data_IF_716485459768
#
_entry.id   IF_716485459768
#
_cell.length_a   1.000
_cell.length_b   1.000
_cell.length_c   1.000
_cell.angle_alpha   90.00
_cell.angle_beta   90.00
_cell.angle_gamma   90.00
#
_symmetry.space_group_name_H-M   'P 1'
#
loop_
_entity.id
_entity.type
_entity.pdbx_description
1 polymer ?
#
# COMPACT_ATOMS: atom_id res chain seq x y z
N UNK A 1 -35.15 46.51 44.53
CA UNK A 1 -35.23 45.34 43.70
C UNK A 1 -35.11 46.10 42.42
N UNK A 2 -34.28 45.37 41.77
CA UNK A 2 -34.25 43.87 41.51
C UNK A 2 -32.66 44.02 41.01
N UNK A 3 -31.94 42.76 41.21
CA UNK A 3 -31.00 41.94 41.16
C UNK A 3 -30.77 41.79 39.56
N UNK A 4 -29.74 42.08 38.48
CA UNK A 4 -29.80 41.08 37.02
C UNK A 4 -28.94 39.90 37.50
N UNK A 5 -29.18 38.65 37.32
CA UNK A 5 -28.34 38.01 37.34
C UNK A 5 -28.09 37.10 35.72
N UNK A 6 -26.97 36.67 35.89
CA UNK A 6 -26.28 37.00 34.76
C UNK A 6 -26.58 34.77 34.43
N UNK A 7 -27.20 34.84 33.04
CA UNK A 7 -26.93 33.53 32.97
C UNK A 7 -26.16 33.13 31.52
N UNK A 8 -25.10 32.83 31.80
CA UNK A 8 -24.33 32.00 30.87
C UNK A 8 -25.02 30.70 30.49
N UNK A 9 -25.42 31.18 29.05
CA UNK A 9 -25.36 29.40 28.18
C UNK A 9 -24.43 29.11 28.17
N UNK A 10 -23.62 28.14 28.67
CA UNK A 10 -22.57 26.88 28.38
C UNK A 10 -23.45 26.28 27.25
N UNK A 11 -23.60 26.50 25.52
CA UNK A 11 -23.47 25.52 24.72
C UNK A 11 -22.64 24.44 25.02
N UNK A 12 -23.35 23.55 25.25
CA UNK A 12 -22.60 22.48 24.91
C UNK A 12 -22.67 21.53 23.20
N UNK A 13 -21.52 21.51 22.68
CA UNK A 13 -21.68 21.18 21.19
C UNK A 13 -21.25 19.47 21.53
N UNK A 14 -22.02 18.76 21.39
CA UNK A 14 -21.77 17.57 21.37
C UNK A 14 -20.70 16.91 19.80
N UNK A 15 -19.72 16.16 20.14
CA UNK A 15 -18.42 15.47 19.74
C UNK A 15 -18.47 14.26 18.70
N UNK A 16 -19.98 14.35 17.74
CA UNK A 16 -19.68 13.26 17.33
C UNK A 16 -18.10 12.64 16.31
N UNK A 17 -18.22 11.36 16.93
CA UNK A 17 -17.11 10.46 16.66
C UNK A 17 -18.09 9.76 15.53
N UNK A 18 -17.76 10.27 13.95
CA UNK A 18 -18.12 9.61 12.89
C UNK A 18 -17.03 8.10 12.54
N UNK A 19 -17.30 6.88 12.76
CA UNK A 19 -17.12 6.11 12.40
C UNK A 19 -17.21 5.96 10.73
N UNK A 20 -15.68 6.17 10.43
CA UNK A 20 -15.36 6.12 8.85
C UNK A 20 -15.11 4.38 8.39
N UNK A 21 -16.79 4.11 8.17
CA UNK A 21 -16.92 2.50 7.60
C UNK A 21 -15.71 2.46 6.70
N UNK A 22 -14.66 1.84 6.18
CA UNK A 22 -13.82 1.61 5.70
C UNK A 22 -14.96 0.23 4.98
N UNK A 23 -15.32 0.80 3.22
CA UNK A 23 -15.80 0.07 2.43
C UNK A 23 -14.98 -1.35 2.06
N UNK A 24 -14.91 -2.50 2.60
CA UNK A 24 -14.45 -3.39 1.71
C UNK A 24 -14.81 -4.07 0.43
N UNK A 25 -13.98 -3.69 -0.50
CA UNK A 25 -14.00 -3.99 -2.24
C UNK A 25 -14.19 -5.41 -2.16
N UNK A 26 -15.85 -5.41 -2.75
CA UNK A 26 -15.92 -6.94 -3.08
C UNK A 26 -15.28 -7.56 -4.34
N UNK A 27 -14.73 -8.80 -4.38
CA UNK A 27 -13.64 -9.00 -5.12
C UNK A 27 -14.77 -9.77 -6.24
N UNK A 28 -15.04 -9.14 -7.34
CA UNK A 28 -15.56 -9.81 -8.38
C UNK A 28 -15.05 -10.88 -8.89
N UNK A 29 -15.63 -12.07 -8.93
CA UNK A 29 -14.62 -12.78 -9.92
C UNK A 29 -15.56 -13.10 -11.19
N UNK A 30 -14.50 -13.44 -12.70
CA UNK A 30 -14.85 -13.47 -13.67
C UNK A 30 -15.79 -14.49 -14.32
N UNK A 31 -16.35 -14.33 -15.03
CA UNK A 31 -17.27 -15.70 -15.85
C UNK A 31 -16.47 -16.82 -15.52
N UNK A 32 -15.42 -16.85 -16.10
CA UNK A 32 -14.92 -17.86 -16.75
C UNK A 32 -13.72 -18.46 -14.90
N UNK A 33 -13.67 -20.17 -15.23
CA UNK A 33 -12.71 -20.67 -14.28
C UNK A 33 -11.66 -20.65 -13.88
N UNK A 34 -11.68 -20.06 -12.48
CA UNK A 34 -9.94 -20.25 -12.21
C UNK A 34 -8.84 -21.27 -12.93
N UNK A 35 -8.19 -20.81 -13.47
CA UNK A 35 -7.15 -22.21 -14.88
C UNK A 35 -6.03 -22.15 -13.68
N UNK A 36 -5.52 -22.81 -13.26
CA UNK A 36 -4.10 -23.19 -12.33
C UNK A 36 -3.11 -22.32 -13.26
N UNK A 37 -2.75 -22.06 -14.51
CA UNK A 37 -1.92 -21.27 -15.19
C UNK A 37 -2.38 -19.99 -14.60
N UNK A 38 -3.48 -19.68 -14.30
CA UNK A 38 -3.48 -17.96 -13.58
C UNK A 38 -3.16 -18.03 -13.13
N UNK A 39 -3.36 -18.96 -12.16
CA UNK A 39 -2.96 -18.51 -10.37
C UNK A 39 -1.14 -18.37 -10.36
N UNK A 40 -0.99 -18.22 -11.41
CA UNK A 40 0.76 -18.69 -11.49
C UNK A 40 1.25 -17.02 -12.06
N UNK A 41 0.30 -16.45 -13.08
CA UNK A 41 0.56 -15.72 -14.43
C UNK A 41 0.20 -14.40 -13.63
N UNK A 42 0.69 -13.74 -14.64
CA UNK A 42 0.88 -11.62 -14.34
C UNK A 42 -0.47 -11.35 -14.75
N UNK A 43 -1.29 -10.02 -14.51
CA UNK A 43 -0.90 -9.80 -13.14
C UNK A 43 -1.38 -10.40 -11.84
N UNK A 44 -1.02 -10.17 -10.99
CA UNK A 44 -1.86 -11.10 -9.56
C UNK A 44 -2.97 -10.84 -9.58
N UNK A 45 -3.96 -12.06 -8.59
CA UNK A 45 -5.37 -12.29 -8.80
C UNK A 45 -5.84 -11.52 -7.47
N UNK A 46 -5.23 -10.58 -6.77
CA UNK A 46 -6.07 -9.26 -6.27
C UNK A 46 -5.52 -7.97 -6.63
N UNK A 47 -4.57 -7.89 -7.81
CA UNK A 47 -3.30 -6.88 -8.02
C UNK A 47 -2.51 -6.76 -7.24
N UNK A 48 -1.50 -5.75 -7.44
CA UNK A 48 -0.26 -6.13 -7.24
C UNK A 48 -0.18 -5.15 -5.90
N UNK A 49 -0.19 -6.03 -4.65
CA UNK A 49 0.06 -5.32 -3.52
C UNK A 49 1.26 -4.59 -2.90
N UNK A 50 1.39 -3.21 -2.58
CA UNK A 50 2.75 -2.72 -1.97
C UNK A 50 3.36 -3.37 -0.96
N UNK A 51 4.82 -3.82 -1.12
CA UNK A 51 5.66 -4.69 0.11
C UNK A 51 6.14 -3.50 0.75
N UNK A 52 6.84 -3.81 1.89
CA UNK A 52 8.01 -3.42 2.72
C UNK A 52 7.68 -1.81 2.61
N UNK A 53 6.64 -1.60 3.03
CA UNK A 53 5.59 -0.25 3.37
C UNK A 53 6.86 0.51 4.67
N UNK A 54 7.51 1.50 4.13
CA UNK A 54 8.29 2.86 5.19
C UNK A 54 7.88 4.05 5.21
N UNK A 55 8.14 4.68 6.06
CA UNK A 55 7.42 5.96 5.94
C UNK A 55 8.91 6.90 6.22
N UNK A 56 9.20 7.62 5.65
CA UNK A 56 10.30 8.81 6.23
C UNK A 56 10.49 9.37 7.20
N UNK A 57 11.55 9.50 7.76
CA UNK A 57 11.56 10.34 9.14
C UNK A 57 10.54 11.03 9.40
N UNK A 58 10.49 12.29 8.77
CA UNK A 58 9.75 13.84 8.50
C UNK A 58 8.19 13.37 8.70
N UNK A 59 7.77 12.04 8.00
CA UNK A 59 6.34 11.55 7.55
C UNK A 59 5.78 11.93 6.52
N UNK A 60 6.58 12.78 5.56
CA UNK A 60 6.33 13.29 4.17
C UNK A 60 5.81 12.18 3.23
N UNK A 61 6.15 11.67 3.48
CA UNK A 61 6.59 10.46 2.34
C UNK A 61 6.38 9.33 2.74
N UNK A 62 5.52 7.81 2.01
CA UNK A 62 5.71 6.30 2.07
C UNK A 62 6.70 5.97 0.91
N UNK A 63 7.12 4.45 0.67
CA UNK A 63 7.95 4.27 0.36
C UNK A 63 7.66 2.94 0.04
N UNK A 64 7.30 2.14 -1.02
CA UNK A 64 7.12 1.00 -0.74
C UNK A 64 7.49 0.07 -2.22
N UNK A 65 7.36 -1.22 -2.18
CA UNK A 65 7.80 -1.60 -3.85
C UNK A 65 6.55 -2.36 -4.10
N UNK A 66 6.52 -2.25 -5.21
CA UNK A 66 5.02 -3.24 -6.19
C UNK A 66 5.59 -3.59 -7.37
N UNK A 67 4.90 -4.61 -7.19
CA UNK A 67 5.09 -5.97 -8.89
C UNK A 67 4.71 -5.49 -10.13
N UNK A 68 5.26 -5.60 -11.12
CA UNK A 68 4.52 -5.00 -12.73
C UNK A 68 3.60 -5.76 -12.62
N UNK A 69 2.86 -5.49 -13.80
CA UNK A 69 1.97 -6.09 -14.45
C UNK A 69 2.23 -6.83 -15.40
N UNK A 70 3.52 -6.70 -16.13
CA UNK A 70 4.62 -7.89 -16.81
C UNK A 70 5.16 -9.19 -15.94
N UNK A 71 5.57 -8.26 -15.14
CA UNK A 71 6.05 -9.33 -14.16
C UNK A 71 6.24 -9.04 -12.39
N UNK A 72 4.87 -9.85 -11.75
CA UNK A 72 4.59 -9.68 -10.35
C UNK A 72 5.86 -9.62 -9.60
N UNK A 73 7.07 -10.33 -10.22
CA UNK A 73 8.06 -10.98 -9.70
C UNK A 73 9.56 -10.16 -9.63
N UNK A 74 8.90 -9.02 -10.55
CA UNK A 74 9.87 -7.47 -10.54
C UNK A 74 9.22 -6.76 -10.01
N UNK A 75 10.17 -5.92 -9.12
CA UNK A 75 9.68 -4.93 -8.11
C UNK A 75 10.09 -3.47 -8.62
N UNK A 76 9.54 -2.56 -8.62
CA UNK A 76 9.60 -1.09 -8.86
C UNK A 76 9.61 -0.39 -7.45
N UNK A 77 10.39 0.55 -7.13
CA UNK A 77 10.68 1.32 -6.10
C UNK A 77 9.45 2.21 -6.16
N UNK A 78 8.05 2.47 -5.56
CA UNK A 78 7.47 3.68 -5.47
C UNK A 78 7.19 4.24 -4.24
N UNK A 79 6.89 5.84 -4.50
CA UNK A 79 6.43 6.65 -3.32
C UNK A 79 5.06 7.18 -3.42
N UNK A 80 4.52 7.43 -2.44
CA UNK A 80 3.20 8.02 -2.04
C UNK A 80 3.54 9.34 -1.44
N UNK A 81 3.29 10.30 -1.58
CA UNK A 81 3.01 11.80 -0.95
C UNK A 81 1.75 11.79 0.42
N UNK A 82 2.31 11.86 1.16
CA UNK A 82 1.36 12.05 2.42
C UNK A 82 0.30 12.54 2.72
N UNK A 83 0.23 14.13 2.42
CA UNK A 83 -0.56 14.86 2.11
C UNK A 83 -1.52 14.56 1.49
N UNK A 84 -0.89 14.96 -0.18
CA UNK A 84 -2.07 14.71 -0.96
C UNK A 84 -2.18 13.13 -1.86
N UNK A 85 -1.79 12.33 -1.12
CA UNK A 85 -1.67 10.49 -1.20
C UNK A 85 -1.36 10.47 -3.07
N UNK A 86 -0.90 11.29 -3.45
CA UNK A 86 0.17 10.79 -4.72
C UNK A 86 0.84 10.07 -5.12
N UNK A 87 0.66 9.04 -5.49
CA UNK A 87 1.48 7.70 -5.69
C UNK A 87 2.31 8.18 -7.10
N UNK A 88 3.66 7.59 -7.01
CA UNK A 88 4.64 8.12 -8.39
C UNK A 88 5.59 6.55 -8.28
N UNK A 89 6.28 6.43 -9.07
CA UNK A 89 7.43 5.45 -9.06
C UNK A 89 8.97 6.28 -9.13
N UNK A 90 9.93 6.07 -8.00
CA UNK A 90 10.76 6.60 -7.68
C UNK A 90 11.90 6.05 -8.53
N UNK A 91 12.13 4.65 -8.34
CA UNK A 91 13.50 3.80 -9.40
C UNK A 91 12.67 2.99 -10.04
N UNK A 92 13.18 3.20 -11.46
CA UNK A 92 12.80 1.90 -12.07
C UNK A 92 13.87 1.03 -12.26
N UNK A 93 13.64 0.06 -11.57
CA UNK A 93 14.51 -1.39 -11.51
C UNK A 93 15.38 -1.91 -12.46
N UNK A 94 14.24 -1.53 -13.99
CA UNK A 94 15.57 -2.24 -14.74
C UNK A 94 16.31 -1.54 -15.43
N UNK A 95 16.50 -0.37 -14.44
CA UNK A 95 17.88 0.77 -14.60
C UNK A 95 18.88 0.23 -13.79
N UNK A 96 18.83 -0.64 -12.84
CA UNK A 96 20.16 -1.34 -11.98
C UNK A 96 20.74 -2.36 -13.21
N UNK A 97 21.99 -2.66 -12.36
CA UNK A 97 22.63 -3.81 -13.12
C UNK A 97 21.54 -5.16 -12.71
N UNK A 98 21.47 -5.93 -13.79
CA UNK A 98 20.78 -7.27 -13.72
C UNK A 98 21.92 -8.52 -14.17
N UNK A 99 21.88 -9.54 -13.38
CA UNK A 99 23.08 -10.12 -13.77
C UNK A 99 22.57 -11.70 -12.77
N UNK A 100 23.42 -12.85 -12.78
CA UNK A 100 22.68 -13.79 -12.25
C UNK A 100 23.31 -13.56 -10.73
N UNK A 101 22.11 -13.99 -9.72
CA UNK A 101 22.55 -13.86 -8.01
C UNK A 101 23.77 -14.70 -7.95
N UNK A 102 24.10 -14.46 -6.57
CA UNK A 102 25.52 -15.07 -6.40
C UNK A 102 24.79 -16.19 -5.44
N UNK A 103 25.53 -17.32 -5.37
CA UNK A 103 24.91 -18.77 -4.52
C UNK A 103 24.79 -18.46 -2.93
N UNK A 104 25.01 -16.92 -2.49
CA UNK A 104 24.42 -16.36 -0.91
C UNK A 104 23.43 -15.84 -1.27
N UNK A 105 23.24 -15.11 -2.19
CA UNK A 105 21.88 -14.28 -2.27
C UNK A 105 21.09 -15.48 -2.61
N UNK A 106 20.98 -16.21 -3.25
CA UNK A 106 20.29 -17.21 -4.01
C UNK A 106 19.80 -18.03 -2.67
N UNK A 107 20.35 -18.81 -1.82
CA UNK A 107 20.48 -19.42 -0.43
C UNK A 107 19.97 -18.05 0.78
N UNK A 108 19.97 -17.21 0.63
CA UNK A 108 19.69 -16.15 1.88
C UNK A 108 18.50 -15.55 1.21
N UNK A 109 18.06 -16.01 -0.26
CA UNK A 109 16.22 -15.42 -0.57
C UNK A 109 15.31 -16.79 -0.15
N UNK A 110 15.97 -17.98 -0.40
CA UNK A 110 15.49 -19.36 0.19
C UNK A 110 15.08 -19.69 1.47
N UNK A 111 15.91 -18.95 2.33
CA UNK A 111 15.79 -18.76 3.60
C UNK A 111 14.49 -18.04 3.84
N UNK A 112 14.59 -16.98 3.15
CA UNK A 112 13.66 -16.15 3.16
C UNK A 112 11.84 -16.14 3.33
N UNK A 113 12.63 -16.92 1.96
CA UNK A 113 11.06 -17.41 1.24
C UNK A 113 10.87 -15.98 0.81
N UNK A 114 11.70 -15.04 -0.37
CA UNK A 114 11.67 -14.37 -1.26
C UNK A 114 11.36 -14.54 -2.35
N UNK A 115 10.31 -14.71 -3.16
CA UNK A 115 10.06 -14.83 -4.79
C UNK A 115 10.36 -13.35 -5.44
N UNK A 116 11.26 -13.23 -6.15
CA UNK A 116 11.33 -12.10 -6.81
C UNK A 116 12.75 -12.44 -7.90
N UNK A 117 12.77 -11.61 -8.93
CA UNK A 117 14.06 -11.55 -10.04
C UNK A 117 15.06 -10.18 -9.11
#
# INVERSE_FOLDING_TARGET
>A
MTRHWIYSVLMAIPLSLGSAASSAQTLSGGADPLTVDRLYDSPDLAGSSPRQLKLSPDGSRATFLVGRKENLHFYDLWQMDVASGKVSMLLDASKLQQGELSDEEKARRERQRIYGE
#
